data_IF_912543977356
#
_entry.id   IF_912543977356
#
_cell.length_a   1.000
_cell.length_b   1.000
_cell.length_c   1.000
_cell.angle_alpha   90.00
_cell.angle_beta   90.00
_cell.angle_gamma   90.00
#
_symmetry.space_group_name_H-M   'P 1'
#
loop_
_entity.id
_entity.type
_entity.pdbx_description
1 polymer ?
#
# COMPACT_ATOMS: atom_id res chain seq x y z
N UNK A 1 10.17 -14.90 -10.99
CA UNK A 1 10.05 -14.17 -9.55
C UNK A 1 8.38 -14.15 -9.12
N UNK A 2 7.81 -14.51 -8.29
CA UNK A 2 7.17 -14.91 -7.58
C UNK A 2 6.81 -13.39 -6.73
N UNK A 3 5.44 -12.44 -6.82
CA UNK A 3 4.88 -11.40 -6.07
C UNK A 3 5.58 -11.70 -4.34
N UNK A 4 5.10 -13.16 -4.24
CA UNK A 4 5.66 -12.94 -2.72
C UNK A 4 7.74 -12.75 -2.50
N UNK A 5 8.33 -13.61 -3.77
CA UNK A 5 9.36 -13.30 -3.85
C UNK A 5 10.09 -12.00 -3.44
N UNK A 6 9.03 -10.69 -4.40
CA UNK A 6 9.17 -9.29 -4.75
C UNK A 6 8.99 -8.87 -3.27
N UNK A 7 7.56 -9.21 -2.90
CA UNK A 7 7.74 -8.74 -1.34
C UNK A 7 9.01 -8.81 0.00
N UNK A 8 9.58 -10.16 -0.40
CA UNK A 8 10.50 -10.52 0.41
C UNK A 8 11.40 -9.40 0.41
N UNK A 9 11.66 -8.89 -1.33
CA UNK A 9 12.80 -8.52 -1.17
C UNK A 9 12.99 -6.89 -0.91
N UNK A 10 11.56 -6.88 -1.15
CA UNK A 10 11.12 -5.04 -0.65
C UNK A 10 11.09 -4.70 0.77
N UNK A 11 10.40 -5.56 1.77
CA UNK A 11 10.75 -5.80 2.79
C UNK A 11 12.25 -5.90 3.75
N UNK A 12 13.37 -6.89 3.29
CA UNK A 12 14.22 -7.17 3.50
C UNK A 12 15.10 -5.58 3.14
N UNK A 13 15.17 -5.32 1.39
CA UNK A 13 15.38 -4.17 1.19
C UNK A 13 15.36 -2.61 2.41
N UNK A 14 14.06 -2.77 3.04
CA UNK A 14 13.86 -1.94 4.02
C UNK A 14 14.19 -2.03 5.41
N UNK A 15 14.14 -3.22 5.68
CA UNK A 15 14.91 -3.33 6.74
C UNK A 15 16.46 -3.01 7.01
N UNK A 16 16.78 -2.79 5.86
CA UNK A 16 18.49 -2.92 5.81
C UNK A 16 18.83 -1.01 5.82
N UNK A 17 17.81 -0.83 5.02
CA UNK A 17 18.09 0.45 4.62
C UNK A 17 17.10 1.78 5.09
N UNK A 18 15.97 1.31 6.08
CA UNK A 18 15.03 2.37 6.34
C UNK A 18 15.40 3.46 6.78
N UNK A 19 14.89 4.47 6.52
CA UNK A 19 14.71 6.06 7.57
C UNK A 19 14.08 5.56 8.90
N UNK A 20 15.08 6.31 9.78
CA UNK A 20 14.15 6.18 11.49
C UNK A 20 13.14 6.58 11.65
N UNK A 21 11.97 6.06 12.34
CA UNK A 21 10.90 6.11 12.57
C UNK A 21 9.25 6.16 11.23
N UNK A 22 9.85 4.76 10.43
CA UNK A 22 9.28 4.80 9.11
C UNK A 22 9.15 3.21 9.50
N UNK A 23 7.96 2.76 8.50
CA UNK A 23 7.44 1.59 8.61
C UNK A 23 7.02 0.39 7.55
N UNK A 24 7.24 -0.45 6.83
CA UNK A 24 6.95 -1.05 5.46
C UNK A 24 6.35 -2.22 6.40
N UNK A 25 4.75 -2.69 6.43
CA UNK A 25 4.20 -4.06 6.82
C UNK A 25 3.65 -4.18 5.64
N UNK A 26 3.19 -5.59 5.87
CA UNK A 26 2.46 -6.30 5.07
C UNK A 26 0.83 -6.05 5.41
N UNK A 27 0.38 -6.27 4.52
CA UNK A 27 -1.33 -6.31 4.46
C UNK A 27 -1.72 -7.63 4.67
N UNK A 28 -2.57 -8.65 5.39
CA UNK A 28 -2.03 -10.47 5.21
C UNK A 28 -3.72 -10.28 5.22
N UNK A 29 -4.33 -9.56 3.90
CA UNK A 29 -5.87 -9.57 2.70
C UNK A 29 -6.19 -10.85 2.19
N UNK A 30 -4.82 -11.44 1.86
CA UNK A 30 -4.80 -12.74 1.09
C UNK A 30 -6.13 -13.58 1.56
N UNK A 31 -7.10 -14.09 0.64
CA UNK A 31 -8.28 -14.96 1.25
C UNK A 31 -8.99 -14.69 2.37
N UNK A 32 -8.80 -13.28 2.52
CA UNK A 32 -9.87 -12.19 3.39
C UNK A 32 -11.47 -12.42 3.11
N UNK A 33 -12.20 -13.13 2.19
CA UNK A 33 -13.45 -13.19 1.81
C UNK A 33 -14.53 -13.59 2.98
N UNK A 34 -15.09 -12.26 3.18
CA UNK A 34 -16.65 -12.33 4.00
C UNK A 34 -16.17 -12.08 4.94
N UNK A 35 -15.11 -11.49 5.92
CA UNK A 35 -14.56 -11.40 7.26
C UNK A 35 -14.89 -9.68 7.49
N UNK A 36 -15.52 -9.61 8.57
CA UNK A 36 -15.87 -7.96 9.33
C UNK A 36 -14.30 -7.25 8.99
N UNK A 37 -14.36 -5.99 8.31
CA UNK A 37 -13.00 -5.41 8.40
C UNK A 37 -12.20 -5.44 7.40
N UNK A 38 -12.14 -6.36 6.60
CA UNK A 38 -11.48 -6.61 5.55
C UNK A 38 -12.01 -6.25 4.11
N UNK A 39 -11.08 -5.13 3.43
CA UNK A 39 -11.46 -4.84 2.07
C UNK A 39 -10.78 -5.17 1.00
N UNK A 40 -11.63 -6.44 0.24
CA UNK A 40 -11.13 -6.67 -1.14
C UNK A 40 -10.28 -5.85 -1.88
N UNK A 41 -9.38 -6.21 -2.23
CA UNK A 41 -8.24 -5.64 -3.44
C UNK A 41 -7.87 -4.41 -2.63
N UNK A 42 -7.40 -4.93 -1.49
CA UNK A 42 -6.09 -3.85 -0.38
C UNK A 42 -4.95 -3.81 -0.52
N UNK A 43 -3.92 -2.62 -0.93
CA UNK A 43 -2.64 -3.09 -1.16
C UNK A 43 -1.49 -4.28 -0.58
N UNK A 44 -0.56 -4.95 -1.06
CA UNK A 44 0.16 -5.70 -0.71
C UNK A 44 0.95 -5.20 1.19
N UNK A 45 1.46 -3.63 0.95
CA UNK A 45 1.78 -3.21 2.17
C UNK A 45 1.72 -1.96 2.48
N UNK A 46 1.54 -1.49 3.58
CA UNK A 46 1.50 -0.10 4.24
C UNK A 46 2.24 0.43 4.69
N UNK A 47 2.76 1.55 3.97
CA UNK A 47 4.25 2.37 4.35
C UNK A 47 4.20 3.30 5.89
N UNK A 48 4.52 3.45 6.34
CA UNK A 48 3.98 4.54 7.23
C UNK A 48 5.61 5.53 7.66
N UNK A 49 4.85 6.95 7.96
CA UNK A 49 5.94 7.80 8.15
C UNK A 49 5.80 9.12 8.27
N UNK A 50 6.78 10.38 8.54
CA UNK A 50 6.31 11.53 9.07
C UNK A 50 5.59 12.34 8.01
N UNK A 51 5.51 11.55 6.41
CA UNK A 51 4.42 12.62 5.89
C UNK A 51 2.89 11.91 5.68
N UNK A 52 2.52 10.80 6.29
CA UNK A 52 1.66 9.75 7.24
C UNK A 52 1.50 8.35 6.05
N UNK A 53 0.29 8.01 5.70
CA UNK A 53 0.77 6.66 5.44
C UNK A 53 0.55 6.54 3.69
N UNK A 54 1.11 5.33 3.61
CA UNK A 54 1.26 5.34 2.42
C UNK A 54 1.09 3.75 1.67
N UNK A 55 0.72 3.48 0.67
CA UNK A 55 0.39 1.88 0.10
C UNK A 55 0.99 1.55 -1.19
N UNK A 56 1.50 0.28 -1.39
CA UNK A 56 2.37 -0.01 -1.79
C UNK A 56 1.65 -1.60 -2.49
N UNK A 57 1.43 -1.89 -3.83
CA UNK A 57 0.61 -2.82 -4.42
C UNK A 57 2.13 -3.37 -5.66
N UNK A 58 1.99 -4.63 -5.25
CA UNK A 58 3.41 -5.08 -5.90
C UNK A 58 2.59 -6.00 -7.32
N UNK A 59 3.28 -5.99 -7.70
CA UNK A 59 2.89 -7.09 -9.34
C UNK A 59 4.46 -7.69 -9.97
N UNK A 60 3.78 -8.55 -10.42
CA UNK A 60 5.32 -9.13 -11.35
C UNK A 60 5.71 -8.27 -13.03
N UNK A 61 6.51 -8.22 -13.33
CA UNK A 61 6.76 -8.05 -14.73
C UNK A 61 5.50 -7.82 -15.31
N UNK A 62 4.94 -8.83 -15.53
CA UNK A 62 3.26 -9.54 -16.13
C UNK A 62 2.19 -9.36 -15.54
N UNK A 63 1.54 -8.79 -14.18
CA UNK A 63 0.90 -8.64 -13.54
C UNK A 63 0.61 -7.64 -13.53
N UNK A 64 -0.88 -7.62 -13.15
CA UNK A 64 -1.91 -6.79 -13.73
C UNK A 64 -2.94 -6.54 -12.70
N UNK A 65 -3.06 -5.10 -11.90
CA UNK A 65 -4.05 -5.45 -11.10
C UNK A 65 -5.40 -5.18 -11.55
N UNK A 66 -5.73 -6.10 -10.16
CA UNK A 66 -7.17 -6.73 -10.52
C UNK A 66 -8.37 -5.10 -10.43
N UNK A 67 -9.53 -5.87 -10.55
CA UNK A 67 -10.65 -4.49 -10.77
C UNK A 67 -10.85 -4.05 -9.34
N UNK A 68 -10.85 -5.36 -8.38
CA UNK A 68 -10.95 -4.49 -6.69
C UNK A 68 -9.85 -3.73 -5.96
N UNK A 69 -8.68 -4.24 -6.77
CA UNK A 69 -7.16 -3.10 -6.70
C UNK A 69 -7.03 -2.07 -6.74
N UNK A 70 -7.94 -1.74 -8.37
CA UNK A 70 -8.27 -0.54 -9.37
C UNK A 70 -9.09 0.62 -8.09
N UNK A 71 -10.41 -0.13 -7.94
CA UNK A 71 -11.37 0.45 -6.90
C UNK A 71 -10.29 1.25 -5.75
N UNK A 72 -9.89 0.62 -5.21
CA UNK A 72 -9.55 0.74 -4.01
C UNK A 72 -8.31 2.11 -3.91
N UNK A 73 -7.66 1.85 -5.26
CA UNK A 73 -6.93 2.96 -5.37
C UNK A 73 -7.14 4.13 -5.87
N UNK A 74 -8.56 4.04 -6.88
CA UNK A 74 -9.35 5.05 -6.76
C UNK A 74 -9.94 5.99 -5.40
N UNK A 75 -10.48 5.51 -4.95
CA UNK A 75 -11.21 5.52 -3.51
C UNK A 75 -9.79 6.15 -2.63
N UNK A 76 -8.77 5.63 -2.34
CA UNK A 76 -7.40 5.98 -1.98
C UNK A 76 -7.22 7.28 -2.75
N UNK A 77 -7.28 8.05 -3.57
CA UNK A 77 -7.00 8.97 -4.36
C UNK A 77 -8.05 9.77 -3.85
N UNK A 78 -8.98 9.74 -3.99
CA UNK A 78 -10.62 10.42 -3.48
C UNK A 78 -9.89 11.60 -2.24
N UNK A 79 -9.46 10.11 -1.14
CA UNK A 79 -8.80 11.07 0.13
C UNK A 79 -8.05 11.42 0.24
N UNK A 80 -6.78 11.32 -0.86
CA UNK A 80 -6.18 11.91 -0.45
C UNK A 80 -6.14 13.07 -1.06
N UNK A 81 -6.92 13.75 -2.36
CA UNK A 81 -7.50 14.91 -2.82
C UNK A 81 -8.12 16.09 -1.40
N UNK A 82 -9.14 15.19 -0.97
CA UNK A 82 -9.91 16.01 -0.08
C UNK A 82 -9.17 16.44 1.18
N UNK A 83 -7.75 15.61 1.11
CA UNK A 83 -7.24 16.10 2.76
C UNK A 83 -6.01 16.09 2.46
N UNK A 84 -5.82 17.21 1.07
CA UNK A 84 -4.91 18.16 0.13
C UNK A 84 -5.80 19.82 0.75
N UNK A 85 -5.59 20.31 1.89
CA UNK A 85 -6.02 21.56 2.60
C UNK A 85 -5.58 22.66 1.03
N UNK A 86 -6.48 23.30 0.59
CA UNK A 86 -5.70 24.21 -0.12
C UNK A 86 -4.70 25.20 0.48
N UNK A 87 -3.46 25.42 0.10
CA UNK A 87 -2.43 25.89 1.62
C UNK A 87 -2.91 27.15 1.75
N UNK A 88 -2.83 27.36 3.14
CA UNK A 88 -2.36 28.39 3.77
C UNK A 88 -1.46 29.03 3.38
N UNK A 89 -0.89 30.14 2.43
CA UNK A 89 0.19 30.99 2.14
C UNK A 89 1.14 31.70 2.71
N UNK A 90 2.16 31.25 3.36
CA UNK A 90 3.34 32.10 3.93
C UNK A 90 4.15 32.66 2.63
#
# INVERSE_FOLDING_TARGET
>A
MRESEIQRAVIEHWRALATPGTLVAAIPNQRAHGQYGLTPGLPDLMCLGQFGVGFIELKTVRGKASQAQLAFRELWGLVRKSNRRPGIGR
#
